data_IF_547875028162
#
_entry.id   IF_547875028162
#
_cell.length_a   1.000
_cell.length_b   1.000
_cell.length_c   1.000
_cell.angle_alpha   90.00
_cell.angle_beta   90.00
_cell.angle_gamma   90.00
#
_symmetry.space_group_name_H-M   'P 1'
#
loop_
_entity.id
_entity.type
_entity.pdbx_description
1 polymer ?
#
# COMPACT_ATOMS: atom_id res chain seq x y z
N UNK A 1 8.77 8.22 -12.12
CA UNK A 1 7.95 10.13 -12.59
C UNK A 1 8.58 11.01 -11.44
N UNK A 2 9.17 11.79 -11.84
CA UNK A 2 9.78 12.88 -11.13
C UNK A 2 8.43 14.05 -11.10
N UNK A 3 8.45 14.77 -9.80
CA UNK A 3 7.28 15.84 -9.54
C UNK A 3 8.08 17.18 -8.99
N UNK A 4 8.06 17.87 -10.30
CA UNK A 4 8.34 19.19 -9.45
C UNK A 4 6.94 20.07 -9.81
N UNK A 5 7.24 20.98 -8.72
CA UNK A 5 5.81 21.43 -8.41
C UNK A 5 5.97 23.16 -8.47
N UNK A 6 5.01 23.91 -8.84
CA UNK A 6 5.02 25.20 -8.88
C UNK A 6 3.19 25.70 -8.62
N UNK A 7 3.33 26.64 -7.84
CA UNK A 7 2.23 27.19 -6.90
C UNK A 7 1.89 28.33 -8.24
N UNK A 8 0.76 29.17 -7.86
CA UNK A 8 -0.07 30.13 -9.09
C UNK A 8 0.71 31.52 -8.48
N UNK A 9 0.77 31.99 -9.39
CA UNK A 9 0.98 33.67 -9.08
C UNK A 9 0.87 34.34 -8.29
N UNK A 10 -1.21 33.90 -7.66
CA UNK A 10 -1.27 34.82 -6.44
C UNK A 10 -0.66 33.88 -4.83
N UNK A 11 -0.41 32.92 -5.11
CA UNK A 11 0.28 32.38 -3.81
C UNK A 11 1.53 32.56 -3.86
N UNK A 12 2.61 33.23 -4.53
CA UNK A 12 4.04 33.53 -4.44
C UNK A 12 4.29 34.28 -2.98
N UNK A 13 3.42 35.09 -2.75
CA UNK A 13 3.55 35.97 -1.68
C UNK A 13 3.01 35.66 -0.73
N UNK A 14 1.70 35.02 -0.37
CA UNK A 14 1.27 34.05 0.27
C UNK A 14 2.24 33.09 1.08
N UNK A 15 2.88 32.07 0.25
CA UNK A 15 3.43 31.52 1.21
C UNK A 15 4.66 32.03 1.52
N UNK A 16 5.35 33.01 1.70
CA UNK A 16 6.57 34.27 1.95
C UNK A 16 5.84 34.78 3.32
N UNK A 17 4.44 35.12 3.48
CA UNK A 17 3.89 35.51 4.36
C UNK A 17 3.56 34.70 5.40
N UNK A 18 2.54 33.64 5.02
CA UNK A 18 2.52 32.27 6.00
C UNK A 18 3.57 31.51 6.24
N UNK A 19 4.63 31.34 5.89
CA UNK A 19 6.08 30.97 6.32
C UNK A 19 6.49 31.66 7.44
N UNK A 20 6.31 33.35 7.27
CA UNK A 20 6.70 34.14 8.41
C UNK A 20 6.05 34.02 9.24
N UNK A 21 4.74 34.09 9.33
CA UNK A 21 3.67 33.94 10.57
C UNK A 21 3.71 32.54 10.96
N UNK A 22 3.83 31.86 10.21
CA UNK A 22 4.06 30.23 11.16
C UNK A 22 5.75 29.94 11.58
N UNK A 23 6.48 31.14 11.76
CA UNK A 23 7.78 31.08 12.56
C UNK A 23 8.54 29.69 11.81
N UNK A 24 8.27 29.12 10.06
CA UNK A 24 8.94 28.25 9.87
C UNK A 24 10.33 28.73 9.04
N UNK A 25 10.94 27.66 9.11
CA UNK A 25 12.55 28.48 8.65
C UNK A 25 12.66 28.02 6.96
N UNK A 26 11.64 27.23 6.26
CA UNK A 26 11.38 26.88 4.51
C UNK A 26 10.74 27.03 4.65
N UNK A 27 9.84 27.81 3.28
CA UNK A 27 8.85 28.03 2.78
C UNK A 27 8.01 26.56 1.94
N UNK A 28 8.57 25.59 1.78
CA UNK A 28 8.26 24.57 1.28
C UNK A 28 7.73 23.63 2.24
N UNK A 29 7.49 23.94 3.93
CA UNK A 29 7.33 23.49 5.01
C UNK A 29 5.94 23.97 5.12
N UNK A 30 5.42 25.32 4.42
CA UNK A 30 4.54 26.29 4.62
C UNK A 30 3.64 25.72 3.34
N UNK A 31 4.15 25.07 2.26
CA UNK A 31 3.24 24.40 1.10
C UNK A 31 2.68 23.03 1.30
N UNK A 32 3.95 22.17 2.51
CA UNK A 32 3.48 20.77 3.23
C UNK A 32 2.14 21.25 3.40
N UNK A 33 2.47 22.06 4.95
CA UNK A 33 1.24 22.80 5.52
C UNK A 33 -0.40 22.54 5.31
N UNK A 34 -0.23 23.66 3.87
CA UNK A 34 -1.52 24.14 3.11
C UNK A 34 -1.81 22.89 2.72
N UNK A 35 -0.79 21.99 1.89
CA UNK A 35 -1.26 20.95 1.43
C UNK A 35 -2.29 19.88 2.59
N UNK A 36 -2.05 19.71 3.67
CA UNK A 36 -2.71 18.49 4.59
C UNK A 36 -4.04 19.60 5.11
N UNK A 37 -3.49 20.54 5.03
CA UNK A 37 -4.47 20.95 5.59
C UNK A 37 -5.75 21.23 4.62
N UNK A 38 -5.69 21.44 3.19
CA UNK A 38 -6.51 21.56 2.14
C UNK A 38 -6.78 20.06 2.12
N UNK A 39 -6.38 18.96 2.32
CA UNK A 39 -7.23 17.41 2.42
C UNK A 39 -7.54 17.07 3.82
N UNK A 40 -7.75 17.98 4.50
CA UNK A 40 -8.49 17.94 5.91
C UNK A 40 -9.62 18.31 5.50
N UNK A 41 -9.90 19.01 4.88
CA UNK A 41 -11.19 19.32 4.22
C UNK A 41 -12.39 18.99 3.65
N UNK A 42 -11.36 17.66 2.96
CA UNK A 42 -12.28 16.80 2.23
C UNK A 42 -13.02 16.85 1.18
N UNK A 43 -12.30 18.04 0.96
CA UNK A 43 -12.83 18.59 -0.57
C UNK A 43 -12.46 17.88 -1.64
N UNK A 44 -12.98 18.09 -2.57
CA UNK A 44 -12.55 16.96 -3.88
C UNK A 44 -12.62 18.61 -4.73
N UNK A 45 -11.42 18.14 -5.59
CA UNK A 45 -10.90 19.81 -6.43
C UNK A 45 -11.08 18.98 -7.66
N UNK A 46 -11.85 20.05 -8.63
CA UNK A 46 -11.76 19.66 -10.09
C UNK A 46 -10.65 19.96 -10.86
N UNK A 47 -9.78 19.09 -11.89
CA UNK A 47 -8.39 19.29 -12.42
C UNK A 47 -8.59 21.15 -13.41
N UNK A 48 -10.41 21.12 -14.13
CA UNK A 48 -10.60 21.76 -15.04
C UNK A 48 -11.18 23.14 -14.08
N UNK A 49 -11.78 23.47 -13.46
CA UNK A 49 -11.56 24.40 -12.67
C UNK A 49 -10.81 25.01 -11.44
N UNK A 50 -10.36 24.27 -10.81
CA UNK A 50 -9.64 24.68 -9.60
C UNK A 50 -8.36 24.33 -10.26
N UNK A 51 -7.82 24.19 -11.16
CA UNK A 51 -6.09 24.34 -11.61
C UNK A 51 -5.64 25.78 -11.85
N UNK A 52 -4.55 26.40 -11.30
CA UNK A 52 -4.42 27.50 -11.61
C UNK A 52 -3.30 27.45 -12.42
N UNK A 53 -2.61 28.72 -12.83
CA UNK A 53 -1.66 28.87 -13.35
C UNK A 53 -0.31 27.98 -12.57
N UNK A 54 0.65 28.30 -13.36
CA UNK A 54 2.32 27.79 -12.70
C UNK A 54 3.86 28.72 -12.53
N UNK A 55 3.23 29.90 -12.29
CA UNK A 55 4.09 31.42 -12.27
C UNK A 55 4.56 31.70 -11.09
N UNK A 56 3.97 31.01 -9.83
CA UNK A 56 4.27 31.02 -8.47
C UNK A 56 5.52 30.64 -7.95
N UNK A 57 6.09 30.53 -6.87
CA UNK A 57 7.12 29.59 -6.32
C UNK A 57 7.32 28.09 -6.55
N UNK A 58 8.53 27.94 -7.01
CA UNK A 58 8.78 26.45 -7.58
C UNK A 58 9.24 26.16 -7.01
N UNK A 59 8.95 24.12 -6.39
CA UNK A 59 9.84 23.47 -5.65
C UNK A 59 10.33 22.17 -6.48
N UNK A 60 11.47 22.05 -6.42
CA UNK A 60 11.97 20.50 -6.40
C UNK A 60 11.43 19.36 -5.64
N UNK A 61 11.38 18.36 -6.68
CA UNK A 61 10.93 17.21 -5.74
C UNK A 61 11.55 16.83 -4.36
N UNK A 62 12.83 16.58 -4.44
CA UNK A 62 13.71 16.57 -3.32
C UNK A 62 13.56 17.92 -2.01
N UNK A 63 13.02 19.03 -2.10
CA UNK A 63 12.83 19.62 -1.62
C UNK A 63 11.10 19.83 -1.03
N UNK A 64 10.54 19.29 -2.41
CA UNK A 64 9.09 19.62 -1.78
C UNK A 64 8.83 18.46 -1.04
N UNK A 65 9.04 17.27 -1.17
CA UNK A 65 8.78 16.08 -0.43
C UNK A 65 9.74 15.54 0.54
N UNK A 66 11.27 15.93 0.13
CA UNK A 66 12.34 15.38 0.60
C UNK A 66 11.84 13.52 0.91
N UNK A 67 12.22 12.68 1.91
CA UNK A 67 12.24 11.04 2.15
C UNK A 67 10.31 10.87 2.29
N UNK A 68 9.26 11.88 1.82
CA UNK A 68 8.52 11.52 2.48
C UNK A 68 7.76 11.71 1.05
N UNK A 69 8.08 11.40 0.01
CA UNK A 69 7.66 11.53 -1.26
C UNK A 69 5.93 10.60 -1.17
N UNK A 70 5.94 9.54 -1.28
CA UNK A 70 4.92 8.30 -1.42
C UNK A 70 4.05 8.52 -0.31
N UNK A 71 4.13 8.98 0.89
CA UNK A 71 2.97 9.67 1.62
C UNK A 71 1.97 10.52 0.66
N UNK A 72 2.37 11.52 0.08
CA UNK A 72 1.91 12.70 -0.29
C UNK A 72 1.11 12.25 -1.71
N UNK A 73 2.01 11.30 -2.43
CA UNK A 73 0.75 10.41 -3.29
C UNK A 73 -0.01 9.61 -2.82
N UNK A 74 0.30 8.64 -2.00
CA UNK A 74 -0.50 7.93 -1.07
C UNK A 74 -1.59 8.37 -0.45
N UNK A 75 -1.88 10.25 0.12
CA UNK A 75 -2.80 10.62 0.26
C UNK A 75 -3.47 10.84 -0.63
N UNK A 76 -2.95 11.37 -1.75
CA UNK A 76 -3.85 11.62 -3.01
C UNK A 76 -4.63 10.37 -3.85
N UNK A 77 -3.92 9.46 -3.64
CA UNK A 77 -4.95 8.16 -4.36
C UNK A 77 -5.42 7.94 -3.15
N UNK A 78 -5.67 7.82 -2.14
CA UNK A 78 -6.42 7.75 -1.05
C UNK A 78 -7.59 8.61 -1.21
N UNK A 79 -7.48 9.98 -1.42
CA UNK A 79 -8.15 10.80 -1.11
C UNK A 79 -9.10 10.96 -2.90
N UNK A 80 -8.64 10.93 -3.81
CA UNK A 80 -9.00 11.06 -5.25
C UNK A 80 -9.88 9.18 -5.95
N UNK A 81 -9.30 8.30 -4.77
CA UNK A 81 -9.36 6.71 -5.37
C UNK A 81 -8.64 6.49 -6.58
N UNK A 82 -7.61 7.25 -6.83
CA UNK A 82 -6.62 6.86 -8.05
C UNK A 82 -5.57 5.77 -7.81
N UNK A 83 -5.40 5.25 -9.16
CA UNK A 83 -4.44 4.73 -8.82
C UNK A 83 -2.47 5.00 -8.93
N UNK A 84 -1.71 4.64 -8.07
CA UNK A 84 -0.11 5.51 -8.19
C UNK A 84 0.61 5.73 -9.40
N UNK A 85 -0.16 5.21 -10.32
CA UNK A 85 0.63 5.51 -11.92
C UNK A 85 -0.28 6.44 -12.50
N UNK A 86 -1.17 7.15 -12.14
CA UNK A 86 -1.89 8.55 -12.65
C UNK A 86 -1.33 9.34 -13.15
N UNK A 87 -1.36 9.93 -14.22
CA UNK A 87 -0.16 10.91 -14.64
C UNK A 87 -0.81 12.37 -14.15
N UNK A 88 -1.81 12.74 -13.44
CA UNK A 88 -2.62 14.00 -13.20
C UNK A 88 -1.89 14.18 -12.11
N UNK A 89 -1.10 13.06 -10.75
CA UNK A 89 -1.14 13.07 -9.31
C UNK A 89 -0.35 14.58 -8.69
N UNK A 90 0.37 14.87 -9.75
CA UNK A 90 1.22 15.78 -9.89
C UNK A 90 0.17 16.92 -9.90
N UNK A 91 -0.59 17.18 -10.73
CA UNK A 91 -1.57 18.31 -10.73
C UNK A 91 -2.59 18.70 -9.51
N UNK A 92 -3.02 17.53 -8.85
CA UNK A 92 -3.37 17.33 -7.93
C UNK A 92 -2.27 17.72 -6.88
N UNK A 93 -1.23 17.53 -6.42
CA UNK A 93 -0.83 17.82 -5.34
C UNK A 93 -0.34 19.31 -5.61
N UNK A 94 -0.34 20.04 -6.73
CA UNK A 94 0.16 21.50 -7.07
C UNK A 94 -1.53 22.21 -6.36
N UNK A 95 -2.14 21.26 -7.11
CA UNK A 95 -3.77 21.95 -6.78
C UNK A 95 -4.27 22.44 -5.33
N UNK A 96 -3.95 21.12 -4.30
CA UNK A 96 -3.85 21.20 -3.26
C UNK A 96 -3.05 21.93 -2.41
N UNK A 97 -1.84 22.55 -2.57
CA UNK A 97 -1.40 23.11 -2.27
C UNK A 97 -1.75 24.54 -2.78
N UNK A 98 -2.37 25.03 -3.52
CA UNK A 98 -2.62 26.63 -3.55
C UNK A 98 -3.66 26.45 -3.23
N UNK A 99 -4.69 25.67 -3.26
CA UNK A 99 -6.11 25.66 -2.32
C UNK A 99 -5.80 25.72 -1.10
N UNK A 100 -5.19 24.71 -0.40
CA UNK A 100 -4.71 25.13 1.21
C UNK A 100 -3.69 26.46 1.46
N UNK A 101 -3.25 27.09 0.92
CA UNK A 101 -2.71 28.63 0.77
C UNK A 101 -3.70 29.65 0.85
N UNK A 102 -4.71 29.37 0.33
CA UNK A 102 -5.79 30.30 0.56
C UNK A 102 -6.03 30.25 1.47
N UNK A 103 -6.76 28.92 1.71
CA UNK A 103 -7.58 29.17 3.12
C UNK A 103 -6.62 28.78 3.80
N UNK A 104 -5.71 29.29 4.25
CA UNK A 104 -4.56 29.65 5.43
C UNK A 104 -4.67 31.48 5.29
N UNK A 105 -4.04 31.37 4.05
CA UNK A 105 -4.37 33.41 4.07
C UNK A 105 -5.49 33.80 4.49
N UNK A 106 -6.95 33.51 3.84
CA UNK A 106 -8.01 33.81 4.49
C UNK A 106 -8.23 33.61 5.94
N UNK A 107 -8.07 32.28 6.63
CA UNK A 107 -8.17 31.84 8.09
C UNK A 107 -7.19 33.00 9.24
N UNK A 108 -6.06 33.40 8.64
CA UNK A 108 -5.12 34.40 8.95
C UNK A 108 -5.31 35.82 9.38
N UNK A 109 -6.30 35.87 8.21
CA UNK A 109 -6.65 37.52 7.64
C UNK A 109 -7.75 37.72 8.44
N UNK A 110 -8.65 36.85 8.58
CA UNK A 110 -10.03 36.89 9.42
C UNK A 110 -9.83 36.50 10.94
N UNK A 111 -9.31 36.42 11.43
CA UNK A 111 -8.31 36.05 12.74
C UNK A 111 -7.01 36.78 12.84
N UNK A 112 -7.27 38.06 13.31
CA UNK A 112 -5.89 38.91 13.45
C UNK A 112 -5.05 38.46 14.85
N UNK A 113 -5.64 37.99 15.89
CA UNK A 113 -5.18 37.21 17.41
C UNK A 113 -4.81 35.54 17.23
N UNK A 114 -5.08 35.18 16.18
CA UNK A 114 -4.95 33.49 15.75
C UNK A 114 -3.93 33.11 15.84
N UNK A 115 -3.22 32.85 16.42
CA UNK A 115 -1.36 32.06 16.45
C UNK A 115 -1.44 30.86 15.52
N UNK A 116 0.18 30.98 15.35
CA UNK A 116 0.56 30.11 14.56
C UNK A 116 0.08 28.33 15.33
N UNK A 117 0.24 28.71 16.53
CA UNK A 117 0.11 27.30 17.26
C UNK A 117 -1.08 27.28 17.86
N UNK A 118 -2.00 28.24 17.94
CA UNK A 118 -3.53 27.46 17.55
C UNK A 118 -3.68 27.15 16.61
N UNK A 119 -3.51 27.54 15.34
CA UNK A 119 -3.74 27.02 14.28
C UNK A 119 -3.39 25.19 14.24
N UNK A 120 -1.94 24.73 14.81
CA UNK A 120 -1.62 23.41 14.67
C UNK A 120 -2.30 22.67 16.20
N UNK A 121 -2.25 23.00 17.10
CA UNK A 121 -3.11 22.66 18.36
C UNK A 121 -4.39 22.09 18.08
N UNK A 122 -4.94 23.15 17.53
CA UNK A 122 -6.74 23.16 17.35
C UNK A 122 -6.78 21.81 15.54
N UNK A 123 -5.87 21.94 14.50
CA UNK A 123 -5.73 20.88 13.43
C UNK A 123 -5.37 19.19 14.47
N UNK A 124 -4.61 19.03 14.99
CA UNK A 124 -4.12 18.01 15.74
C UNK A 124 -5.01 17.82 16.39
N UNK A 125 -5.92 18.29 17.39
CA UNK A 125 -6.87 17.99 17.99
C UNK A 125 -7.99 17.26 17.30
N UNK A 126 -8.47 17.70 16.31
CA UNK A 126 -9.47 17.52 15.10
C UNK A 126 -8.89 16.23 14.73
N UNK A 127 -7.64 15.76 14.62
CA UNK A 127 -7.20 15.26 13.91
C UNK A 127 -7.32 13.53 14.72
N UNK A 128 -7.08 13.93 16.15
CA UNK A 128 -6.81 12.95 17.53
C UNK A 128 -8.37 12.58 16.85
N UNK A 129 -9.40 13.24 17.87
CA UNK A 129 -10.64 13.24 18.19
C UNK A 129 -11.73 12.09 16.40
N UNK A 130 -11.12 12.71 15.25
CA UNK A 130 -11.45 11.93 13.96
C UNK A 130 -11.07 10.52 14.33
N UNK A 131 -10.23 9.87 14.84
CA UNK A 131 -9.61 8.72 14.81
C UNK A 131 -9.85 8.21 16.08
N UNK A 132 -10.06 8.99 17.21
CA UNK A 132 -11.01 8.09 18.78
C UNK A 132 -12.62 8.22 18.26
N UNK A 133 -12.89 8.37 17.16
CA UNK A 133 -14.70 8.48 16.59
C UNK A 133 -14.70 7.40 15.61
N UNK A 134 -13.31 6.91 15.46
CA UNK A 134 -13.46 5.79 14.04
C UNK A 134 -13.29 4.51 14.59
N UNK A 135 -14.47 3.46 14.50
CA UNK A 135 -14.35 2.44 14.60
C UNK A 135 -12.89 1.55 13.35
N UNK A 136 -12.01 1.02 13.95
CA UNK A 136 -10.63 1.10 13.52
C UNK A 136 -11.41 -0.68 13.09
N UNK A 137 -11.94 -0.77 12.20
CA UNK A 137 -12.21 -2.39 11.63
C UNK A 137 -10.93 -3.16 11.74
N UNK A 138 -11.04 -4.18 12.50
CA UNK A 138 -9.92 -5.46 12.42
C UNK A 138 -10.13 -5.90 11.32
N UNK A 139 -11.15 -5.86 10.51
CA UNK A 139 -10.94 -6.57 9.44
C UNK A 139 -10.31 -6.22 8.19
N UNK A 140 -9.57 -7.30 7.48
CA UNK A 140 -9.20 -7.01 6.27
C UNK A 140 -9.41 -6.01 5.39
N UNK A 141 -8.57 -5.43 4.77
CA UNK A 141 -8.34 -4.36 4.12
C UNK A 141 -9.51 -4.31 2.65
N UNK A 142 -10.37 -4.73 2.43
CA UNK A 142 -11.26 -5.08 1.47
C UNK A 142 -10.31 -4.10 0.13
N UNK A 143 -9.80 -4.84 -0.37
CA UNK A 143 -9.19 -4.72 -2.21
C UNK A 143 -9.93 -4.36 -2.98
N UNK A 144 -10.52 -3.24 -3.43
CA UNK A 144 -11.57 -2.87 -4.07
C UNK A 144 -11.22 -2.29 -5.43
N UNK A 145 -9.77 -2.81 -5.76
CA UNK A 145 -8.53 -3.06 -6.98
C UNK A 145 -8.97 -3.99 -7.43
N UNK A 146 -9.60 -4.49 -7.51
CA UNK A 146 -9.61 -6.38 -8.13
C UNK A 146 -10.57 -6.73 -8.77
N UNK A 147 -10.42 -6.22 -10.07
CA UNK A 147 -10.69 -6.43 -11.88
C UNK A 147 -10.47 -8.64 -11.55
N UNK A 148 -10.09 -8.79 -10.84
CA UNK A 148 -9.58 -10.19 -10.55
C UNK A 148 -11.06 -10.81 -9.72
N UNK A 149 -11.34 -11.82 -11.31
CA UNK A 149 -12.91 -12.92 -11.12
C UNK A 149 -12.03 -13.74 -10.08
N UNK A 150 -12.27 -13.88 -9.14
CA UNK A 150 -11.92 -15.35 -8.07
C UNK A 150 -12.71 -16.12 -8.12
N UNK A 151 -11.58 -17.22 -8.77
CA UNK A 151 -12.21 -18.69 -8.63
C UNK A 151 -12.19 -19.60 -7.38
N UNK A 152 -12.68 -20.39 -7.03
CA UNK A 152 -12.76 -21.31 -5.89
C UNK A 152 -12.54 -22.86 -6.39
N UNK A 153 -11.54 -23.65 -5.90
CA UNK A 153 -11.87 -25.02 -5.90
C UNK A 153 -12.60 -25.63 -4.80
N UNK A 154 -13.14 -26.49 -4.85
CA UNK A 154 -14.25 -27.02 -3.90
C UNK A 154 -14.28 -28.14 -3.95
N UNK A 155 -13.60 -29.06 -4.96
CA UNK A 155 -13.02 -30.69 -4.52
C UNK A 155 -11.99 -30.95 -3.50
N UNK A 156 -11.91 -32.36 -3.07
CA UNK A 156 -11.30 -32.68 -2.14
C UNK A 156 -9.98 -32.68 -2.29
N UNK A 157 -8.90 -31.90 -1.68
CA UNK A 157 -7.65 -31.99 -1.82
C UNK A 157 -6.46 -33.34 -1.25
N UNK A 158 -7.14 -34.24 -1.80
CA UNK A 158 -6.43 -35.52 -1.51
C UNK A 158 -4.54 -35.75 -1.78
N UNK A 159 -3.19 -35.56 -0.91
CA UNK A 159 -1.83 -35.91 -1.00
C UNK A 159 -1.44 -37.10 -0.45
N UNK A 160 -1.12 -37.82 -1.23
CA UNK A 160 -0.67 -38.70 -0.72
C UNK A 160 1.25 -38.07 0.57
N UNK A 161 1.54 -38.96 1.52
CA UNK A 161 2.42 -38.03 2.34
C UNK A 161 3.13 -39.60 2.70
N UNK A 162 2.95 -40.60 2.16
CA UNK A 162 3.61 -42.08 3.00
C UNK A 162 3.11 -43.01 2.31
N UNK A 163 3.51 -44.02 3.02
CA UNK A 163 2.70 -45.92 3.25
C UNK A 163 3.04 -46.35 4.55
N UNK A 164 2.84 -46.79 5.08
CA UNK A 164 3.17 -47.14 6.60
C UNK A 164 3.77 -49.02 5.95
N UNK A 165 4.81 -48.92 6.53
CA UNK A 165 6.03 -49.56 6.40
C UNK A 165 5.63 -51.13 6.27
N UNK A 166 5.30 -51.60 7.52
CA UNK A 166 4.90 -53.06 7.22
C UNK A 166 3.60 -54.02 6.90
N UNK A 167 2.73 -52.77 6.26
CA UNK A 167 1.31 -53.30 5.25
C UNK A 167 1.58 -52.80 4.32
N UNK A 168 2.10 -51.84 3.83
CA UNK A 168 2.44 -50.98 2.58
C UNK A 168 1.24 -49.79 2.31
N UNK A 169 0.58 -49.91 2.82
CA UNK A 169 -1.13 -49.17 3.36
C UNK A 169 -0.65 -47.53 2.75
N UNK A 170 -1.09 -47.16 1.64
CA UNK A 170 -1.15 -45.29 1.25
C UNK A 170 -1.77 -44.75 2.44
N UNK A 171 -0.58 -43.83 3.31
CA UNK A 171 -1.37 -42.49 3.92
C UNK A 171 -1.95 -41.31 2.68
N UNK A 172 -3.18 -40.84 2.89
CA UNK A 172 -3.41 -39.77 2.42
C UNK A 172 -3.49 -38.24 3.81
N UNK A 173 -3.21 -37.76 2.79
CA UNK A 173 -3.40 -35.95 3.85
C UNK A 173 -4.46 -36.00 2.88
N UNK A 174 -5.82 -35.20 3.64
CA UNK A 174 -6.86 -34.34 3.26
C UNK A 174 -6.66 -32.73 3.88
N UNK A 175 -5.64 -32.35 2.58
CA UNK A 175 -5.69 -30.22 2.92
C UNK A 175 -6.69 -29.21 3.39
N UNK A 176 -7.77 -29.66 2.59
CA UNK A 176 -9.35 -29.06 2.55
C UNK A 176 -10.30 -29.90 3.50
N UNK A 177 -10.32 -30.98 4.08
CA UNK A 177 -11.43 -31.57 5.36
C UNK A 177 -11.52 -31.31 6.41
N UNK A 178 -12.34 -30.17 6.40
CA UNK A 178 -12.42 -29.44 7.96
C UNK A 178 -13.09 -30.09 8.75
N UNK A 179 -13.75 -31.37 8.56
CA UNK A 179 -14.24 -32.59 10.06
C UNK A 179 -13.16 -33.13 10.38
N UNK A 180 -12.22 -33.19 10.09
CA UNK A 180 -10.95 -33.79 10.81
C UNK A 180 -9.55 -32.53 11.49
N UNK A 181 -10.13 -31.33 10.88
CA UNK A 181 -9.10 -30.07 11.54
C UNK A 181 -9.96 -28.67 11.22
N UNK A 182 -9.53 -28.05 12.09
CA UNK A 182 -10.35 -26.86 12.28
C UNK A 182 -9.80 -25.93 11.13
N UNK A 183 -8.46 -26.08 10.69
CA UNK A 183 -7.62 -24.95 9.64
C UNK A 183 -7.17 -25.80 8.97
N UNK A 184 -6.59 -25.35 8.24
CA UNK A 184 -5.50 -25.86 6.65
C UNK A 184 -4.01 -26.09 7.37
N UNK A 185 -3.85 -25.55 8.38
CA UNK A 185 -2.54 -25.14 8.43
C UNK A 185 -1.43 -26.14 8.14
N UNK A 186 -0.46 -26.67 8.03
CA UNK A 186 0.57 -27.42 8.25
C UNK A 186 1.79 -26.73 8.65
N UNK A 187 2.57 -27.27 9.13
CA UNK A 187 3.87 -27.26 9.67
C UNK A 187 4.24 -28.44 9.14
N UNK A 188 5.88 -28.65 8.64
CA UNK A 188 6.62 -29.71 8.40
C UNK A 188 8.00 -29.52 9.01
N UNK A 189 8.40 -30.30 10.13
CA UNK A 189 9.73 -30.15 11.17
C UNK A 189 10.75 -31.30 10.73
N UNK A 190 12.04 -31.10 11.15
CA UNK A 190 13.25 -32.33 10.70
C UNK A 190 14.42 -31.89 10.37
N UNK A 191 15.43 -32.27 10.95
CA UNK A 191 16.80 -31.96 10.73
C UNK A 191 17.16 -32.13 9.34
N UNK A 192 18.65 -31.62 8.55
CA UNK A 192 18.89 -31.40 7.92
C UNK A 192 19.25 -33.24 6.90
N UNK A 193 19.04 -33.11 5.90
CA UNK A 193 18.96 -34.53 4.85
C UNK A 193 18.16 -35.31 5.64
N UNK A 194 16.67 -35.16 6.17
CA UNK A 194 15.45 -36.01 6.13
C UNK A 194 14.29 -35.56 5.28
N UNK A 195 14.71 -34.97 3.87
CA UNK A 195 14.19 -35.08 2.61
C UNK A 195 12.67 -34.18 2.91
N UNK A 196 13.00 -32.95 3.93
CA UNK A 196 12.36 -31.91 4.10
C UNK A 196 11.44 -31.22 2.94
N UNK A 197 12.29 -30.57 1.80
CA UNK A 197 12.04 -29.99 0.73
C UNK A 197 11.76 -30.71 -0.46
N UNK A 198 12.12 -32.42 -0.42
CA UNK A 198 11.44 -33.28 -1.47
C UNK A 198 9.90 -33.48 -1.18
N UNK A 199 9.87 -33.66 0.46
CA UNK A 199 8.21 -33.38 0.68
C UNK A 199 7.60 -32.18 0.44
N UNK A 200 8.29 -31.15 0.59
CA UNK A 200 7.31 -29.82 0.29
C UNK A 200 7.10 -29.32 -1.17
N UNK A 201 7.91 -30.50 -1.73
CA UNK A 201 8.04 -29.81 -3.54
C UNK A 201 6.73 -30.64 -3.72
N UNK A 202 6.85 -32.01 -3.62
CA UNK A 202 6.08 -33.61 -4.26
C UNK A 202 4.52 -32.62 -3.51
N UNK A 203 4.27 -32.17 -2.24
CA UNK A 203 3.16 -31.79 -1.69
C UNK A 203 2.69 -30.62 -2.72
N UNK A 204 3.59 -30.09 -2.97
CA UNK A 204 2.83 -28.46 -3.64
C UNK A 204 2.45 -29.12 -5.28
N UNK A 205 3.32 -29.93 -5.66
CA UNK A 205 3.33 -30.69 -6.95
C UNK A 205 2.14 -31.23 -7.02
N UNK A 206 1.63 -32.25 -6.20
CA UNK A 206 0.16 -33.12 -5.77
C UNK A 206 -0.93 -31.86 -5.91
N UNK A 207 -0.87 -30.83 -4.79
CA UNK A 207 -1.56 -29.88 -4.69
C UNK A 207 -1.87 -29.05 -6.25
N UNK A 208 -0.91 -28.84 -6.99
CA UNK A 208 -1.19 -28.34 -8.42
C UNK A 208 -2.58 -29.16 -9.36
N UNK A 209 -1.66 -30.76 -9.15
CA UNK A 209 -2.01 -31.92 -10.42
C UNK A 209 -3.51 -31.69 -9.95
N UNK A 210 -3.98 -32.10 -8.38
CA UNK A 210 -4.99 -32.35 -8.07
C UNK A 210 -6.18 -31.98 -7.94
N UNK A 211 -6.13 -29.96 -8.02
CA UNK A 211 -6.56 -29.04 -8.34
C UNK A 211 -6.86 -28.68 -9.73
N UNK A 212 -5.98 -29.45 -10.55
CA UNK A 212 -5.62 -29.23 -12.16
C UNK A 212 -5.32 -27.11 -12.47
N UNK A 213 -4.41 -27.14 -11.33
CA UNK A 213 -3.64 -25.61 -11.49
C UNK A 213 -4.83 -24.56 -11.13
N UNK A 214 -5.80 -25.16 -10.33
CA UNK A 214 -7.07 -23.57 -10.21
C UNK A 214 -6.99 -23.50 -8.88
N UNK A 215 -6.10 -24.03 -8.15
CA UNK A 215 -5.75 -23.35 -6.81
C UNK A 215 -4.40 -22.75 -6.78
N UNK A 216 -3.98 -21.44 -6.97
CA UNK A 216 -2.67 -20.80 -6.78
C UNK A 216 -1.83 -20.99 -5.77
N UNK A 217 -0.86 -20.89 -5.61
CA UNK A 217 0.24 -20.77 -4.78
C UNK A 217 1.56 -20.11 -4.58
N UNK A 218 2.20 -19.67 -3.50
CA UNK A 218 3.48 -18.78 -3.37
C UNK A 218 4.36 -19.55 -2.58
N UNK A 219 5.30 -19.41 -3.67
CA UNK A 219 6.35 -20.45 -2.92
C UNK A 219 7.74 -19.43 -2.30
N UNK A 220 7.95 -19.77 -1.07
CA UNK A 220 8.60 -18.75 -0.58
C UNK A 220 10.17 -19.26 0.38
N UNK A 221 11.12 -19.25 -0.63
CA UNK A 221 12.27 -19.94 0.29
C UNK A 221 13.01 -18.94 1.03
N UNK A 222 13.58 -18.56 2.40
CA UNK A 222 14.39 -17.65 2.86
C UNK A 222 15.50 -17.70 2.51
N UNK A 223 15.85 -18.73 2.28
CA UNK A 223 17.41 -18.67 2.34
C UNK A 223 17.79 -18.23 0.49
N UNK A 224 17.25 -18.21 -0.46
CA UNK A 224 17.55 -17.98 -1.95
C UNK A 224 17.72 -19.61 -1.90
N UNK A 225 17.36 -19.76 -3.36
CA UNK A 225 17.97 -20.67 -4.33
C UNK A 225 19.76 -20.68 -5.37
N UNK A 226 20.15 -21.81 -4.76
CA UNK A 226 21.20 -21.83 -5.79
C UNK A 226 20.97 -22.17 -7.11
N UNK A 227 22.32 -21.44 -8.23
CA UNK A 227 21.97 -22.09 -9.44
C UNK A 227 22.04 -23.88 -9.92
N UNK A 228 22.37 -24.02 -8.55
CA UNK A 228 22.44 -25.76 -8.72
C UNK A 228 21.24 -26.26 -8.17
N UNK A 229 20.51 -25.95 -7.09
CA UNK A 229 19.12 -26.23 -6.59
C UNK A 229 17.98 -26.02 -7.76
N UNK A 230 17.91 -24.71 -8.31
CA UNK A 230 17.66 -24.51 -9.71
C UNK A 230 17.40 -25.68 -10.61
N UNK A 231 18.49 -26.17 -11.13
CA UNK A 231 18.46 -27.03 -11.92
C UNK A 231 17.98 -28.48 -11.26
N UNK A 232 18.33 -28.85 -10.06
CA UNK A 232 17.49 -29.68 -9.34
C UNK A 232 16.08 -29.47 -9.41
N UNK A 233 15.45 -28.25 -9.23
CA UNK A 233 13.98 -28.26 -8.91
C UNK A 233 13.59 -27.92 -10.37
N UNK A 234 13.98 -27.86 -11.27
CA UNK A 234 13.23 -27.59 -12.76
C UNK A 234 12.19 -28.48 -13.22
N UNK A 235 12.34 -30.03 -12.25
CA UNK A 235 11.02 -30.42 -12.94
C UNK A 235 9.71 -30.16 -11.99
N UNK A 236 10.12 -29.73 -11.10
CA UNK A 236 9.03 -29.15 -10.03
C UNK A 236 8.57 -28.09 -10.65
N UNK A 237 9.14 -26.49 -11.25
CA UNK A 237 8.54 -25.69 -11.95
C UNK A 237 7.89 -25.92 -13.30
N UNK A 238 8.21 -26.61 -14.07
CA UNK A 238 7.91 -26.98 -15.21
C UNK A 238 6.48 -27.47 -15.09
N UNK A 239 6.33 -28.18 -13.46
CA UNK A 239 5.43 -29.10 -13.75
C UNK A 239 4.15 -28.44 -13.10
N UNK A 240 4.44 -27.42 -12.43
CA UNK A 240 3.68 -26.38 -11.32
C UNK A 240 3.71 -24.92 -11.68
N UNK A 241 4.23 -24.84 -13.19
CA UNK A 241 4.29 -23.28 -13.68
C UNK A 241 4.70 -22.62 -12.72
N UNK A 242 5.34 -22.66 -11.54
CA UNK A 242 5.71 -21.86 -10.63
C UNK A 242 7.11 -21.18 -11.39
N UNK A 243 7.02 -19.24 -11.29
CA UNK A 243 8.19 -18.49 -11.46
C UNK A 243 8.77 -18.34 -10.16
N UNK A 244 10.05 -18.26 -10.40
CA UNK A 244 11.38 -18.37 -9.38
C UNK A 244 11.85 -16.54 -9.73
#
# INVERSE_FOLDING_TARGET
>A
MLINIKTSESNKFVVQDLTKRLQLNTENHASRIAFSYSLSKGELLDLEKDLRDSKGKEYKEDVLFGKYKQYYIALICQHYKLHKADPNISKYIKMHIDHGLELMAKLFENNKSYSSLDFLLENIEKGIDSLEGSEISLDHVENKFQNIKKSYYADEIKILVGQELETGKKIYFKFNDTSIHNNAHVAVAGNSGTGKTYFANNFLKQVVEKSKGQLNFIYLDFKGLKKEDEKALQPFFEKTKAVY
#
